data_IF_295724869044
#
_entry.id   IF_295724869044
#
_cell.length_a   1.000
_cell.length_b   1.000
_cell.length_c   1.000
_cell.angle_alpha   90.00
_cell.angle_beta   90.00
_cell.angle_gamma   90.00
#
_symmetry.space_group_name_H-M   'P 1'
#
loop_
_entity.id
_entity.type
_entity.pdbx_description
1 polymer ?
#
# COMPACT_ATOMS: atom_id res chain seq x y z
N UNK A 1 9.46 22.50 -6.94
CA UNK A 1 7.90 22.41 -6.50
C UNK A 1 7.89 21.05 -6.04
N UNK A 2 7.78 20.15 -5.17
CA UNK A 2 6.94 18.71 -5.26
C UNK A 2 5.35 19.31 -5.18
N UNK A 3 4.50 18.80 -5.92
CA UNK A 3 3.12 18.77 -6.43
C UNK A 3 2.97 17.29 -5.20
N UNK A 4 1.59 17.03 -4.23
CA UNK A 4 1.72 16.34 -3.41
C UNK A 4 0.60 15.41 -4.12
N UNK A 5 0.71 14.40 -4.17
CA UNK A 5 -0.15 13.49 -5.55
C UNK A 5 -0.73 12.63 -4.50
N UNK A 6 -2.21 12.62 -4.29
CA UNK A 6 -3.53 11.33 -3.74
C UNK A 6 -2.58 10.29 -4.03
N UNK A 7 -2.37 9.77 -3.14
CA UNK A 7 -2.17 8.10 -3.46
C UNK A 7 -2.75 6.84 -2.39
N UNK A 8 -3.12 5.51 -3.13
CA UNK A 8 -3.51 4.79 -1.83
C UNK A 8 -3.13 4.22 -1.21
N UNK A 9 -2.79 4.19 0.08
CA UNK A 9 -2.11 3.81 0.93
C UNK A 9 -2.76 2.36 1.80
N UNK A 10 -1.98 1.34 1.48
CA UNK A 10 -2.13 0.26 2.14
C UNK A 10 -1.46 -0.26 3.55
N UNK A 11 -2.10 -0.22 4.66
CA UNK A 11 -1.62 -0.99 5.84
C UNK A 11 -1.78 -2.59 6.33
N UNK A 12 -0.96 -2.65 7.08
CA UNK A 12 -1.02 -4.05 7.75
C UNK A 12 -1.02 -3.90 9.48
N UNK A 13 -1.71 -4.60 9.85
CA UNK A 13 -1.62 -4.90 10.98
C UNK A 13 -0.27 -5.19 11.85
N UNK A 14 0.69 -5.86 11.26
CA UNK A 14 1.74 -6.34 11.51
C UNK A 14 2.63 -6.77 10.17
N UNK A 15 4.28 -6.88 10.20
CA UNK A 15 5.53 -6.70 9.61
C UNK A 15 5.15 -7.79 8.70
N UNK A 16 4.83 -9.27 8.95
CA UNK A 16 4.33 -10.49 8.43
C UNK A 16 3.65 -10.28 7.07
N UNK A 17 2.60 -9.71 7.34
CA UNK A 17 1.51 -9.42 6.17
C UNK A 17 2.08 -8.05 5.25
N UNK A 18 2.95 -7.43 5.39
CA UNK A 18 3.27 -5.80 4.96
C UNK A 18 4.29 -6.48 4.25
N UNK A 19 5.57 -7.67 4.49
CA UNK A 19 6.17 -8.66 3.90
C UNK A 19 5.60 -9.48 3.06
N UNK A 20 4.98 -10.06 3.01
CA UNK A 20 4.32 -11.09 1.96
C UNK A 20 3.45 -10.76 0.96
N UNK A 21 2.81 -9.14 1.38
CA UNK A 21 2.09 -7.85 0.07
C UNK A 21 3.15 -7.28 -0.85
N UNK A 22 4.37 -7.20 0.21
CA UNK A 22 5.66 -6.46 -0.93
C UNK A 22 5.62 -7.88 -1.76
N UNK A 23 6.28 -8.98 -1.34
CA UNK A 23 6.63 -10.10 -2.59
C UNK A 23 5.80 -9.95 -3.15
N UNK A 24 4.12 -10.05 -3.31
CA UNK A 24 3.70 -10.61 -3.89
C UNK A 24 3.37 -9.38 -4.95
N UNK A 25 3.28 -7.99 -4.89
CA UNK A 25 3.46 -7.36 -5.45
C UNK A 25 4.48 -6.97 -6.70
N UNK A 26 5.79 -7.39 -5.63
CA UNK A 26 6.82 -7.26 -6.41
C UNK A 26 6.84 -8.14 -7.36
N UNK A 27 6.58 -9.24 -6.87
CA UNK A 27 5.93 -10.88 -8.34
C UNK A 27 5.48 -10.92 -9.16
N UNK A 28 4.61 -9.69 -8.94
CA UNK A 28 3.26 -9.56 -10.46
C UNK A 28 3.90 -8.06 -10.60
N UNK A 29 5.10 -7.63 -10.62
CA UNK A 29 4.96 -6.25 -10.97
C UNK A 29 4.11 -5.11 -10.97
N UNK A 30 3.44 -5.17 -9.67
CA UNK A 30 2.23 -4.11 -8.96
C UNK A 30 2.89 -2.72 -9.15
N UNK A 31 2.14 -1.92 -9.58
CA UNK A 31 2.71 -1.04 -9.51
C UNK A 31 2.44 -0.10 -8.15
N UNK A 32 3.50 0.79 -7.59
CA UNK A 32 3.35 1.04 -6.30
C UNK A 32 4.91 1.06 -5.55
N UNK A 33 5.24 1.13 -4.62
CA UNK A 33 6.45 1.10 -3.42
C UNK A 33 5.82 0.92 -1.76
N UNK A 34 6.84 0.16 -1.24
CA UNK A 34 6.94 0.49 0.08
C UNK A 34 7.06 1.69 0.60
N UNK A 35 6.40 2.52 1.32
CA UNK A 35 6.59 3.70 1.69
C UNK A 35 6.30 3.52 3.82
N UNK A 36 7.56 4.73 4.38
CA UNK A 36 6.89 4.02 5.75
C UNK A 36 5.71 5.39 6.28
N UNK A 37 4.96 4.59 6.92
CA UNK A 37 3.66 4.91 7.50
C UNK A 37 3.70 6.03 7.30
N UNK A 38 2.43 7.43 6.54
CA UNK A 38 2.75 8.49 6.73
C UNK A 38 2.07 9.12 8.40
N UNK A 39 2.79 9.95 8.94
CA UNK A 39 2.24 10.70 10.08
C UNK A 39 0.86 11.19 9.75
N UNK A 40 -0.03 10.87 9.27
CA UNK A 40 -1.10 11.22 9.07
C UNK A 40 -1.82 9.60 9.47
N UNK A 41 -1.25 8.40 9.76
CA UNK A 41 -1.95 7.09 9.67
C UNK A 41 -1.33 6.21 10.83
N UNK A 42 -1.69 6.38 11.59
CA UNK A 42 -1.22 5.74 12.60
C UNK A 42 -1.84 4.00 12.72
N UNK A 43 -0.70 3.78 12.41
CA UNK A 43 -0.62 1.76 12.48
C UNK A 43 1.32 1.15 12.70
N UNK A 44 0.52 0.19 13.38
CA UNK A 44 1.46 -0.34 14.27
C UNK A 44 2.81 -0.92 13.87
N UNK A 45 2.75 -1.46 12.28
CA UNK A 45 3.49 -1.92 11.83
C UNK A 45 5.35 -1.19 11.10
N UNK A 46 4.44 0.00 11.38
CA UNK A 46 5.54 0.86 10.23
C UNK A 46 5.86 1.13 9.24
N UNK A 47 5.35 0.37 8.18
CA UNK A 47 4.91 -0.02 7.05
C UNK A 47 4.28 0.29 6.34
N UNK A 48 4.09 0.75 4.63
CA UNK A 48 2.56 0.45 3.72
C UNK A 48 2.75 0.33 2.64
N UNK A 49 2.13 -0.30 1.94
CA UNK A 49 2.01 0.20 0.60
C UNK A 49 1.23 1.23 -0.30
N UNK A 50 2.26 2.25 -1.10
CA UNK A 50 1.36 2.88 -1.74
C UNK A 50 1.77 3.06 -3.21
N UNK A 51 0.58 3.18 -3.55
CA UNK A 51 -0.77 2.84 -5.37
C UNK A 51 -0.87 4.15 -5.52
N UNK A 52 -0.29 4.38 -6.69
CA UNK A 52 -1.12 5.43 -7.90
C UNK A 52 -3.03 5.50 -7.69
N UNK A 53 -3.55 6.63 -7.54
CA UNK A 53 -5.01 5.73 -7.52
C UNK A 53 -5.71 5.82 -8.93
N UNK A 54 -5.37 5.52 -9.68
CA UNK A 54 -5.50 5.06 -11.27
C UNK A 54 -4.95 3.49 -11.27
N UNK A 55 -4.40 3.02 -10.24
CA UNK A 55 -4.39 1.56 -10.01
C UNK A 55 -5.15 1.22 -9.07
N UNK A 56 -5.84 1.80 -8.45
CA UNK A 56 -6.59 1.44 -6.86
C UNK A 56 -7.52 -0.09 -7.37
N UNK A 57 -7.98 0.15 -8.25
CA UNK A 57 -9.01 -1.05 -9.08
C UNK A 57 -8.18 -2.12 -9.02
N UNK A 58 -7.17 -1.91 -9.45
CA UNK A 58 -6.16 -2.93 -10.33
C UNK A 58 -5.60 -3.83 -8.71
N UNK A 59 -5.09 -2.71 -7.92
CA UNK A 59 -5.01 -3.23 -6.52
C UNK A 59 -5.75 -3.92 -5.29
N UNK A 60 -7.08 -3.71 -5.78
CA UNK A 60 -8.20 -3.76 -5.10
C UNK A 60 -8.39 -5.40 -5.42
N UNK A 61 -8.67 -5.67 -6.98
CA UNK A 61 -8.28 -7.19 -7.64
C UNK A 61 -7.83 -7.47 -7.50
N UNK A 62 -5.62 -7.18 -7.04
CA UNK A 62 -4.90 -8.04 -6.99
C UNK A 62 -5.08 -8.77 -5.47
N UNK A 63 -5.12 -7.92 -4.87
CA UNK A 63 -5.92 -8.46 -3.18
C UNK A 63 -6.34 -9.51 -2.93
N UNK A 64 -7.62 -9.50 -3.95
CA UNK A 64 -8.85 -10.07 -3.66
C UNK A 64 -8.05 -11.62 -4.07
N UNK A 65 -7.60 -11.11 -5.69
CA UNK A 65 -7.16 -12.75 -6.34
C UNK A 65 -6.36 -13.39 -5.40
N UNK A 66 -5.03 -12.53 -4.80
CA UNK A 66 -4.02 -13.39 -4.25
C UNK A 66 -4.31 -13.37 -2.68
N UNK A 67 -5.56 -13.42 -2.23
CA UNK A 67 -6.12 -13.12 -1.03
C UNK A 67 -5.00 -12.67 0.27
N UNK A 68 -4.33 -11.67 0.12
CA UNK A 68 -3.30 -11.15 0.98
C UNK A 68 -3.79 -10.28 1.88
N UNK A 69 -3.37 -10.60 3.05
CA UNK A 69 -3.90 -9.97 4.00
C UNK A 69 -3.20 -8.38 4.53
N UNK A 70 -4.48 -7.17 4.72
CA UNK A 70 -4.29 -5.92 5.19
C UNK A 70 -5.07 -5.47 5.96
N UNK A 71 -4.82 -4.41 6.80
CA UNK A 71 -5.51 -3.75 7.60
C UNK A 71 -6.47 -3.08 6.56
N UNK A 72 -5.91 -1.73 6.13
CA UNK A 72 -7.50 -0.83 5.26
C UNK A 72 -7.04 0.03 4.38
N UNK A 73 -7.49 0.16 3.70
CA UNK A 73 -6.94 0.77 2.46
C UNK A 73 -7.16 2.47 2.70
N UNK A 74 -5.91 3.33 2.73
CA UNK A 74 -6.24 4.66 3.49
C UNK A 74 -5.88 5.55 1.78
N UNK A 75 -6.06 7.12 2.21
CA UNK A 75 -5.63 7.93 1.16
C UNK A 75 -4.90 9.19 2.03
N UNK A 76 -3.80 9.23 1.01
CA UNK A 76 -2.97 10.46 1.56
C UNK A 76 -2.12 10.81 0.45
N UNK A 77 -2.04 11.62 0.96
CA UNK A 77 -1.15 12.77 0.03
C UNK A 77 0.57 12.37 0.00
N UNK A 78 1.67 12.27 -1.02
CA UNK A 78 2.45 11.67 -0.48
C UNK A 78 3.38 12.40 -1.77
N UNK A 79 4.85 12.53 -1.30
CA UNK A 79 5.37 13.64 -2.09
C UNK A 79 6.92 12.35 -3.26
#
# INVERSE_FOLDING_TARGET
MRQKVKKLIVTFDNTTDAMAFEKACHSHDMPGRVIPVPRSISVSCGISWSVPLEEEERMRRFVEEQGLAFEGYHYAEVY
#
